data_IF_744751570990
#
_entry.id   IF_744751570990
#
_cell.length_a   1.000
_cell.length_b   1.000
_cell.length_c   1.000
_cell.angle_alpha   90.00
_cell.angle_beta   90.00
_cell.angle_gamma   90.00
#
_symmetry.space_group_name_H-M   'P 1'
#
loop_
_entity.id
_entity.type
_entity.pdbx_description
1 polymer ?
#
# COMPACT_ATOMS: atom_id res chain seq x y z
N UNK A 1 -19.90 -37.16 -7.33
CA UNK A 1 -18.83 -36.34 -6.50
C UNK A 1 -19.55 -35.39 -6.00
N UNK A 2 -19.26 -35.53 -4.31
CA UNK A 2 -19.87 -34.03 -3.38
C UNK A 2 -18.85 -33.34 -3.54
N UNK A 3 -19.43 -31.89 -4.43
CA UNK A 3 -18.13 -30.85 -3.87
C UNK A 3 -18.40 -30.08 -2.67
N UNK A 4 -17.31 -30.20 -1.83
CA UNK A 4 -17.11 -29.75 -0.87
C UNK A 4 -17.17 -28.20 -0.56
N UNK A 5 -17.81 -27.10 0.00
CA UNK A 5 -17.66 -25.96 -0.27
C UNK A 5 -16.17 -25.40 0.05
N UNK A 6 -15.78 -24.78 -0.86
CA UNK A 6 -14.42 -23.68 -0.09
C UNK A 6 -14.73 -22.60 1.27
N UNK A 7 -13.79 -23.69 2.60
CA UNK A 7 -13.81 -22.99 3.56
C UNK A 7 -13.45 -21.32 3.07
N UNK A 8 -14.33 -20.34 3.91
CA UNK A 8 -14.06 -19.33 3.42
C UNK A 8 -13.25 -18.73 4.56
N UNK A 9 -12.04 -17.95 4.41
CA UNK A 9 -10.84 -17.58 5.77
C UNK A 9 -11.44 -16.47 6.13
N UNK A 10 -11.68 -15.91 6.97
CA UNK A 10 -11.73 -14.51 7.15
C UNK A 10 -10.75 -14.02 7.43
N UNK A 11 -10.43 -13.03 6.46
CA UNK A 11 -9.00 -12.16 6.48
C UNK A 11 -9.27 -10.94 6.57
N UNK A 12 -8.88 -10.12 7.49
CA UNK A 12 -9.04 -8.94 7.74
C UNK A 12 -7.56 -8.28 6.79
N UNK A 13 -7.69 -7.76 5.87
CA UNK A 13 -6.61 -6.84 5.42
C UNK A 13 -6.36 -5.45 6.01
N UNK A 14 -4.88 -5.26 6.80
CA UNK A 14 -4.42 -3.80 7.11
C UNK A 14 -3.75 -3.35 6.27
N UNK A 15 -3.72 -2.60 5.95
CA UNK A 15 -2.75 -1.55 5.27
C UNK A 15 -2.29 -0.14 5.59
N UNK A 16 -1.11 -0.08 6.08
CA UNK A 16 -0.61 0.97 6.64
C UNK A 16 -0.11 2.77 5.49
N UNK A 17 -0.72 2.37 4.50
CA UNK A 17 0.43 3.23 3.08
C UNK A 17 -0.55 4.14 3.17
N UNK A 18 -1.34 4.88 4.40
CA UNK A 18 -2.00 6.32 4.36
C UNK A 18 -0.78 7.07 5.04
N UNK A 19 -0.50 5.93 6.28
CA UNK A 19 0.33 6.65 7.31
C UNK A 19 2.03 6.74 6.91
N UNK A 20 2.29 6.17 6.04
CA UNK A 20 3.78 6.17 5.26
C UNK A 20 3.73 6.97 3.80
N UNK A 21 2.43 7.29 3.60
CA UNK A 21 2.20 8.02 2.39
C UNK A 21 2.59 9.84 2.86
N UNK A 22 1.77 9.89 4.57
CA UNK A 22 1.40 11.46 4.85
C UNK A 22 2.68 11.45 5.55
N UNK A 23 3.86 10.13 6.07
CA UNK A 23 4.99 10.42 6.70
C UNK A 23 5.87 11.06 5.48
N UNK A 24 6.04 10.41 4.77
CA UNK A 24 6.65 10.51 3.22
C UNK A 24 6.47 12.01 2.43
N UNK A 25 5.18 12.45 2.54
CA UNK A 25 4.72 13.94 2.25
C UNK A 25 5.49 14.71 3.04
N UNK A 26 5.86 14.64 5.08
CA UNK A 26 6.58 15.56 5.79
C UNK A 26 7.76 15.61 4.85
N UNK A 27 8.24 14.34 5.02
CA UNK A 27 9.81 14.33 4.61
C UNK A 27 9.96 15.53 3.02
N UNK A 28 9.48 14.84 2.80
CA UNK A 28 9.51 16.24 1.40
C UNK A 28 9.07 17.54 1.26
N UNK A 29 8.36 18.03 2.31
CA UNK A 29 8.29 19.66 2.64
C UNK A 29 9.98 19.82 3.32
N UNK A 30 10.10 19.15 4.35
CA UNK A 30 11.89 19.85 4.49
C UNK A 30 12.90 18.84 3.84
N UNK A 31 13.00 18.06 2.59
CA UNK A 31 13.83 17.89 1.83
C UNK A 31 14.78 18.50 1.34
N UNK A 32 16.35 18.53 1.55
CA UNK A 32 17.38 19.05 0.74
C UNK A 32 16.75 18.67 -1.12
N UNK A 33 16.95 19.77 -2.24
CA UNK A 33 16.96 19.67 -3.24
C UNK A 33 17.76 18.07 -3.99
N UNK A 34 18.76 17.59 -2.98
CA UNK A 34 19.60 16.11 -3.30
C UNK A 34 18.76 14.79 -2.78
N UNK A 35 17.62 15.21 -1.76
CA UNK A 35 16.72 14.40 -1.62
C UNK A 35 15.68 14.23 -2.50
N UNK A 36 15.00 14.89 -2.71
CA UNK A 36 13.89 15.61 -3.14
C UNK A 36 13.35 14.38 -4.46
N UNK A 37 14.42 14.17 -5.21
CA UNK A 37 13.51 13.29 -6.36
C UNK A 37 13.81 11.71 -5.61
N UNK A 38 14.04 11.55 -4.49
CA UNK A 38 14.35 10.03 -4.30
C UNK A 38 13.09 9.67 -3.41
N UNK A 39 12.39 10.92 -2.55
CA UNK A 39 11.44 10.93 -2.00
C UNK A 39 9.93 11.36 -2.99
N UNK A 40 10.09 11.76 -4.16
CA UNK A 40 9.04 12.00 -5.11
C UNK A 40 8.49 10.63 -5.74
N UNK A 41 9.93 9.99 -5.69
CA UNK A 41 9.68 8.19 -6.41
C UNK A 41 9.24 7.66 -5.42
N UNK A 42 9.34 7.61 -4.21
CA UNK A 42 8.90 6.67 -3.02
C UNK A 42 7.32 6.97 -2.91
N UNK A 43 7.06 8.07 -2.88
CA UNK A 43 5.68 8.81 -3.23
C UNK A 43 4.77 8.60 -3.84
N UNK A 44 5.34 8.49 -5.09
CA UNK A 44 4.55 7.62 -6.35
C UNK A 44 4.21 6.43 -6.09
N UNK A 45 5.43 5.57 -5.43
CA UNK A 45 5.29 4.01 -5.22
C UNK A 45 4.45 3.76 -4.26
N UNK A 46 4.31 4.42 -3.11
CA UNK A 46 3.20 4.12 -2.09
C UNK A 46 2.02 4.37 -2.62
N UNK A 47 1.44 5.33 -3.53
CA UNK A 47 0.52 5.78 -4.19
C UNK A 47 0.09 4.51 -4.97
N UNK A 48 0.73 4.11 -5.45
CA UNK A 48 0.57 2.40 -6.57
C UNK A 48 0.15 1.69 -5.66
N UNK A 49 1.06 1.17 -4.32
CA UNK A 49 0.89 0.65 -3.55
C UNK A 49 -0.88 1.04 -2.67
N UNK A 50 -1.15 1.66 -2.50
CA UNK A 50 -2.00 2.43 -1.77
C UNK A 50 -3.78 1.91 -2.67
N UNK A 51 -3.07 1.97 -4.29
CA UNK A 51 -4.56 1.76 -4.95
C UNK A 51 -5.03 0.30 -5.09
N UNK A 52 -4.01 -0.42 -4.53
CA UNK A 52 -4.64 -2.16 -4.56
C UNK A 52 -5.78 -2.49 -3.58
N UNK A 53 -6.61 -3.67 -4.59
CA UNK A 53 -7.93 -3.47 -3.64
C UNK A 53 -7.42 -4.88 -3.01
N UNK A 54 -8.57 -5.16 -1.85
CA UNK A 54 -8.27 -5.82 -0.94
C UNK A 54 -8.38 -7.04 -1.57
N UNK A 55 -9.06 -7.55 -2.77
CA UNK A 55 -9.20 -8.84 -3.31
C UNK A 55 -7.90 -9.03 -3.68
N UNK A 56 -7.16 -7.95 -4.34
CA UNK A 56 -5.89 -8.35 -4.81
C UNK A 56 -4.91 -8.68 -3.75
N UNK A 57 -5.18 -7.82 -2.81
CA UNK A 57 -3.99 -8.27 -1.40
C UNK A 57 -4.18 -9.90 -1.04
N UNK A 58 -5.80 -10.30 -0.67
CA UNK A 58 -5.48 -11.24 -0.42
C UNK A 58 -5.56 -12.63 -1.71
N UNK A 59 -5.21 -12.10 -2.83
CA UNK A 59 -5.00 -13.16 -3.81
C UNK A 59 -6.09 -13.95 -4.62
N UNK A 60 -6.91 -13.26 -4.60
CA UNK A 60 -8.39 -13.48 -5.21
C UNK A 60 -8.53 -13.59 -6.60
#
# INVERSE_FOLDING_TARGET
>A
MIKMPKRELNVLVLQDTDRIADAVRAALQDAPESERPGLERAAALIAEAAGRSEAELRGD
#
